data_IF_882973529062
#
_entry.id   IF_882973529062
#
_cell.length_a   1.000
_cell.length_b   1.000
_cell.length_c   1.000
_cell.angle_alpha   90.00
_cell.angle_beta   90.00
_cell.angle_gamma   90.00
#
_symmetry.space_group_name_H-M   'P 1'
#
loop_
_entity.id
_entity.type
_entity.pdbx_description
1 polymer ?
#
# COMPACT_ATOMS: atom_id res chain seq x y z
N UNK A 1 -21.87 4.27 -18.88
CA UNK A 1 -20.67 4.24 -18.29
C UNK A 1 -19.95 5.75 -18.63
N UNK A 2 -19.97 6.62 -18.10
CA UNK A 2 -19.48 7.56 -18.00
C UNK A 2 -17.84 7.86 -18.53
N UNK A 3 -17.16 8.86 -19.18
CA UNK A 3 -15.90 8.94 -19.06
C UNK A 3 -15.11 8.93 -17.67
N UNK A 4 -15.72 9.34 -16.69
CA UNK A 4 -15.70 9.47 -15.68
C UNK A 4 -15.11 8.21 -15.04
N UNK A 5 -16.44 7.15 -15.16
CA UNK A 5 -16.27 6.06 -14.65
C UNK A 5 -15.26 4.91 -15.21
N UNK A 6 -14.93 5.98 -16.56
CA UNK A 6 -13.76 4.60 -16.98
C UNK A 6 -12.51 4.73 -16.68
N UNK A 7 -12.42 6.12 -16.21
CA UNK A 7 -11.21 6.66 -16.14
C UNK A 7 -10.84 6.42 -14.85
N UNK A 8 -11.81 5.82 -13.72
CA UNK A 8 -11.92 5.77 -12.19
C UNK A 8 -11.69 4.28 -11.98
N UNK A 9 -12.43 3.18 -12.60
CA UNK A 9 -11.95 1.47 -13.77
C UNK A 9 -10.49 1.47 -13.89
N UNK A 10 -10.32 2.09 -15.07
CA UNK A 10 -8.85 2.01 -15.25
C UNK A 10 -7.91 1.89 -14.34
N UNK A 11 -8.17 3.14 -13.91
CA UNK A 11 -7.17 3.50 -12.31
C UNK A 11 -7.03 2.29 -11.77
N UNK A 12 -8.15 2.25 -11.36
CA UNK A 12 -8.19 0.35 -10.37
C UNK A 12 -7.66 -0.39 -10.84
N UNK A 13 -7.86 -0.95 -11.97
CA UNK A 13 -7.42 -1.48 -12.85
C UNK A 13 -5.49 -1.99 -12.87
N UNK A 14 -5.13 -0.75 -13.00
CA UNK A 14 -3.92 -0.37 -13.27
C UNK A 14 -3.05 -0.57 -12.10
N UNK A 15 -3.88 -0.02 -10.72
CA UNK A 15 -3.48 0.00 -9.65
C UNK A 15 -3.69 -1.42 -8.71
N UNK A 16 -4.75 -2.14 -9.34
CA UNK A 16 -3.90 -3.31 -9.15
C UNK A 16 -2.95 -4.17 -9.73
N UNK A 17 -2.82 -4.20 -11.34
CA UNK A 17 -2.18 -4.87 -12.38
C UNK A 17 -0.30 -4.68 -11.84
N UNK A 18 -0.28 -3.14 -12.00
CA UNK A 18 0.93 -3.29 -11.62
C UNK A 18 2.12 -3.59 -10.70
N UNK A 19 1.36 -3.31 -9.00
CA UNK A 19 1.75 -3.69 -8.17
C UNK A 19 2.12 -5.58 -7.88
N UNK A 20 0.75 -6.41 -8.97
CA UNK A 20 0.75 -7.81 -8.81
C UNK A 20 1.77 -8.27 -9.70
N UNK A 21 2.52 -7.18 -11.04
CA UNK A 21 3.43 -7.52 -11.56
C UNK A 21 4.86 -7.62 -10.38
N UNK A 22 4.48 -6.44 -9.70
CA UNK A 22 5.61 -6.64 -8.81
C UNK A 22 5.57 -7.57 -7.78
N UNK A 23 4.53 -8.62 -7.28
CA UNK A 23 4.27 -9.74 -6.68
C UNK A 23 5.23 -10.55 -7.41
N UNK A 24 4.93 -10.84 -8.52
CA UNK A 24 5.72 -11.50 -9.32
C UNK A 24 7.02 -11.84 -8.98
N UNK A 25 7.94 -10.24 -9.19
CA UNK A 25 8.89 -10.29 -9.36
C UNK A 25 9.84 -10.46 -7.74
N UNK A 26 8.83 -10.46 -6.88
CA UNK A 26 9.55 -10.60 -5.37
C UNK A 26 8.83 -11.96 -5.45
N UNK A 27 8.39 -12.74 -6.09
CA UNK A 27 8.18 -14.38 -6.05
C UNK A 27 9.29 -14.94 -6.46
N UNK A 28 9.92 -14.43 -8.00
CA UNK A 28 11.29 -14.97 -8.24
C UNK A 28 12.05 -14.45 -7.72
N UNK A 29 12.35 -13.85 -6.03
CA UNK A 29 13.62 -13.81 -5.37
C UNK A 29 14.44 -12.69 -5.91
N UNK A 30 13.57 -11.95 -6.74
CA UNK A 30 14.64 -10.77 -7.78
C UNK A 30 14.45 -9.85 -6.89
N UNK A 31 13.88 -9.60 -5.75
CA UNK A 31 13.47 -8.46 -4.86
C UNK A 31 13.48 -8.47 -3.36
N UNK A 32 14.03 -8.87 -2.73
CA UNK A 32 13.77 -8.55 -1.18
C UNK A 32 13.46 -8.26 -0.49
N UNK A 33 11.94 -8.75 -0.21
CA UNK A 33 11.59 -7.24 0.86
C UNK A 33 11.08 -7.94 2.05
N UNK A 34 10.53 -6.75 3.01
CA UNK A 34 9.92 -7.60 4.55
C UNK A 34 8.68 -7.39 4.56
N UNK A 35 8.30 -8.43 4.87
CA UNK A 35 6.65 -9.14 5.53
C UNK A 35 6.51 -8.05 6.15
N UNK A 36 6.90 -7.70 7.22
CA UNK A 36 6.36 -6.78 7.75
C UNK A 36 5.77 -5.41 7.80
N UNK A 37 6.64 -4.94 7.00
CA UNK A 37 6.57 -3.68 6.11
C UNK A 37 4.78 -3.74 4.77
N UNK A 38 4.99 -5.03 4.27
CA UNK A 38 4.11 -5.47 3.58
C UNK A 38 2.84 -5.29 3.75
N UNK A 39 2.49 -6.52 5.54
CA UNK A 39 1.48 -6.23 6.46
C UNK A 39 0.83 -5.09 6.80
N UNK A 40 2.00 -4.01 7.21
CA UNK A 40 1.52 -2.50 7.26
C UNK A 40 0.98 -1.74 6.29
N UNK A 41 1.81 -2.18 5.46
CA UNK A 41 0.91 -1.08 4.13
C UNK A 41 -0.84 -2.01 3.75
N UNK A 42 -0.85 -3.32 3.46
CA UNK A 42 -2.26 -4.47 3.84
C UNK A 42 -3.01 -3.98 4.48
N UNK A 43 -2.67 -3.56 5.93
CA UNK A 43 -3.84 -3.14 7.23
C UNK A 43 -4.37 -1.33 6.30
N UNK A 44 -3.23 -0.90 5.97
CA UNK A 44 -3.82 0.56 5.69
C UNK A 44 -4.12 0.97 4.53
N UNK A 45 -3.91 -0.12 3.07
CA UNK A 45 -4.72 -0.11 2.07
C UNK A 45 -6.80 -0.85 2.58
N UNK A 46 -6.12 -1.72 3.03
CA UNK A 46 -8.07 -2.63 3.62
C UNK A 46 -8.65 -1.38 4.36
N UNK A 47 -8.21 -0.66 5.36
CA UNK A 47 -8.72 0.44 6.05
C UNK A 47 -9.12 1.61 5.01
N UNK A 48 -8.35 1.54 4.37
CA UNK A 48 -8.55 3.23 3.28
C UNK A 48 -9.60 2.79 2.60
N UNK A 49 -9.85 1.43 2.17
CA UNK A 49 -11.24 0.65 1.29
C UNK A 49 -12.67 1.22 2.24
N UNK A 50 -12.25 0.35 3.54
CA UNK A 50 -13.49 0.47 4.32
C UNK A 50 -14.03 2.10 4.86
N UNK A 51 -13.12 3.05 4.72
CA UNK A 51 -12.93 4.32 5.01
C UNK A 51 -13.64 5.03 3.84
N UNK A 52 -13.70 5.00 2.56
CA UNK A 52 -13.86 5.13 1.76
C UNK A 52 -15.58 4.49 0.70
N UNK A 53 -15.39 3.73 1.46
CA UNK A 53 -16.92 3.05 1.30
C UNK A 53 -17.67 3.43 2.60
N UNK A 54 -17.30 3.57 3.72
CA UNK A 54 -18.17 4.43 4.65
C UNK A 54 -18.53 5.77 4.15
N UNK A 55 -17.81 6.52 3.58
CA UNK A 55 -17.83 8.19 3.13
C UNK A 55 -18.61 8.09 2.13
N UNK A 56 -19.39 7.14 1.39
CA UNK A 56 -20.69 6.79 0.95
C UNK A 56 -19.76 6.66 -0.51
N UNK A 57 -18.76 6.22 -1.26
CA UNK A 57 -18.31 6.12 -2.33
C UNK A 57 -18.59 4.14 -2.37
N UNK A 58 -19.70 4.33 -3.23
CA UNK A 58 -20.24 2.90 -3.80
C UNK A 58 -19.06 1.98 -4.62
N UNK A 59 -18.07 2.98 -5.48
CA UNK A 59 -17.54 2.47 -6.33
C UNK A 59 -15.84 2.73 -6.15
N UNK A 60 -15.22 2.32 -4.76
CA UNK A 60 -13.87 2.45 -4.71
C UNK A 60 -12.94 1.57 -5.49
N UNK A 61 -13.07 1.41 -6.63
CA UNK A 61 -12.20 0.93 -7.54
C UNK A 61 -10.83 0.95 -7.19
N UNK A 62 -10.43 1.94 -7.26
CA UNK A 62 -9.12 2.50 -6.84
C UNK A 62 -8.36 1.89 -5.53
N UNK A 63 -9.20 2.21 -4.29
CA UNK A 63 -8.72 0.95 -2.61
C UNK A 63 -8.90 0.06 -2.63
N UNK A 64 -9.61 -0.32 -3.91
CA UNK A 64 -9.91 -2.40 -3.94
C UNK A 64 -8.87 -2.73 -4.62
N UNK A 65 -8.44 -1.77 -5.90
CA UNK A 65 -7.16 -2.16 -6.69
C UNK A 65 -5.94 -2.68 -5.72
N UNK A 66 -5.80 -1.58 -5.25
CA UNK A 66 -4.64 -1.17 -3.87
C UNK A 66 -4.80 -2.71 -3.01
N UNK A 67 -5.55 -2.63 -2.77
CA UNK A 67 -6.34 -4.06 -1.36
C UNK A 67 -5.58 -5.30 -1.79
N UNK A 68 -6.04 -5.24 -3.00
CA UNK A 68 -5.80 -6.86 -3.74
C UNK A 68 -4.75 -7.12 -4.11
N UNK A 69 -3.91 -5.65 -4.46
CA UNK A 69 -2.26 -6.06 -4.92
C UNK A 69 -1.69 -5.93 -3.09
N UNK A 70 -2.08 -5.49 -2.56
CA UNK A 70 -1.36 -5.58 -1.66
C UNK A 70 -1.34 -7.43 -0.47
N UNK A 71 -2.58 -7.99 -0.92
CA UNK A 71 -3.10 -9.31 -0.62
C UNK A 71 -1.64 -10.05 -1.82
N UNK A 72 -1.50 -9.78 -2.78
CA UNK A 72 -0.77 -10.35 -3.42
C UNK A 72 0.86 -10.78 -3.50
N UNK A 73 1.16 -9.32 -2.92
CA UNK A 73 2.36 -8.81 -2.18
C UNK A 73 2.42 -9.71 -1.36
N UNK A 74 1.90 -9.93 -0.37
CA UNK A 74 2.11 -10.42 0.74
C UNK A 74 2.01 -12.10 0.67
N UNK A 75 1.06 -13.20 -0.10
CA UNK A 75 1.27 -13.92 -0.91
C UNK A 75 2.57 -14.32 -1.36
N UNK A 76 2.73 -13.00 -2.25
CA UNK A 76 4.21 -13.34 -3.07
C UNK A 76 5.53 -13.68 -1.84
N UNK A 77 5.04 -12.64 -1.32
CA UNK A 77 6.50 -12.62 -0.14
C UNK A 77 6.64 -13.90 0.66
N UNK A 78 5.49 -14.29 1.68
CA UNK A 78 5.29 -15.46 2.53
C UNK A 78 5.86 -17.12 1.49
N UNK A 79 5.37 -16.64 0.17
CA UNK A 79 5.22 -18.49 -1.04
C UNK A 79 7.02 -18.00 -0.78
N UNK A 80 7.51 -17.12 -1.20
CA UNK A 80 8.92 -17.08 -1.32
C UNK A 80 9.94 -16.93 -0.30
N UNK A 81 9.21 -17.35 0.82
CA UNK A 81 9.91 -17.66 2.03
C UNK A 81 11.20 -16.24 2.55
N UNK A 82 10.63 -14.93 1.97
CA UNK A 82 11.21 -13.81 2.59
C UNK A 82 11.46 -13.27 3.97
N UNK A 83 12.50 -12.97 4.21
CA UNK A 83 12.82 -13.15 5.71
C UNK A 83 11.81 -12.21 6.65
N UNK A 84 10.94 -12.21 7.34
CA UNK A 84 10.88 -11.63 8.57
C UNK A 84 11.50 -10.87 9.15
N UNK A 85 11.78 -9.23 8.88
CA UNK A 85 12.43 -8.15 9.37
C UNK A 85 12.14 -7.36 10.44
N UNK A 86 11.93 -7.34 11.73
CA UNK A 86 11.31 -6.36 12.06
C UNK A 86 12.27 -5.22 13.19
N UNK A 87 12.20 -3.85 12.59
CA UNK A 87 13.68 -3.45 13.20
C UNK A 87 12.60 -1.87 13.81
N UNK A 88 13.93 -1.21 13.88
CA UNK A 88 12.90 0.61 14.33
C UNK A 88 12.15 0.95 14.01
N UNK A 89 12.18 0.70 12.50
CA UNK A 89 11.60 1.34 11.67
C UNK A 89 9.71 0.97 11.15
N UNK A 90 9.90 -0.39 11.53
CA UNK A 90 8.78 -0.99 11.71
C UNK A 90 8.36 -0.66 13.01
N UNK A 91 9.24 -0.48 14.23
CA UNK A 91 7.89 0.00 15.02
C UNK A 91 7.57 1.19 15.24
N UNK A 92 7.99 2.29 14.03
CA UNK A 92 7.31 3.09 14.41
C UNK A 92 6.63 3.74 13.03
N UNK A 93 6.53 2.25 11.99
CA UNK A 93 5.52 2.61 11.27
C UNK A 93 4.15 2.00 11.97
N UNK A 94 4.29 0.75 12.85
CA UNK A 94 3.42 0.46 13.19
C UNK A 94 2.74 1.02 14.19
N UNK A 95 3.28 2.26 14.65
CA UNK A 95 2.63 3.06 15.89
C UNK A 95 1.87 3.96 14.97
N UNK A 96 2.56 4.70 14.13
CA UNK A 96 2.15 5.75 13.46
C UNK A 96 0.35 5.06 12.71
N UNK A 97 0.70 3.91 12.53
CA UNK A 97 -0.71 2.69 11.89
C UNK A 97 -1.72 2.93 13.09
N UNK A 98 -1.49 2.44 14.23
CA UNK A 98 -2.05 2.49 15.52
C UNK A 98 -2.68 4.00 15.65
N UNK A 99 -1.65 4.81 15.42
CA UNK A 99 -2.40 5.96 16.25
C UNK A 99 -3.12 6.83 15.05
N UNK A 100 -2.90 6.09 13.67
CA UNK A 100 -3.67 6.06 12.63
C UNK A 100 -5.65 5.95 12.52
N UNK A 101 -5.89 4.77 12.97
CA UNK A 101 -6.58 4.08 13.54
C UNK A 101 -7.52 4.48 14.51
N UNK A 102 -6.57 5.01 15.92
CA UNK A 102 -6.95 5.67 16.84
C UNK A 102 -8.08 7.28 16.54
N UNK A 103 -7.27 7.86 15.81
CA UNK A 103 -7.93 8.93 15.30
C UNK A 103 -8.88 8.86 14.05
N UNK A 104 -9.37 7.48 13.37
CA UNK A 104 -10.12 7.36 12.78
C UNK A 104 -11.14 7.16 14.17
N UNK A 105 -11.07 5.96 14.74
CA UNK A 105 -11.97 5.90 15.74
C UNK A 105 -12.65 6.92 16.40
N UNK A 106 -11.86 7.94 16.79
CA UNK A 106 -12.17 8.79 18.03
C UNK A 106 -12.78 10.17 17.59
N UNK A 107 -12.17 10.31 16.00
CA UNK A 107 -12.41 11.57 15.18
C UNK A 107 -12.77 11.55 13.51
N UNK A 108 -13.26 12.73 13.20
CA UNK A 108 -13.89 12.49 12.04
C UNK A 108 -12.93 12.54 11.00
N UNK A 109 -13.70 11.81 10.06
CA UNK A 109 -12.82 10.87 8.94
C UNK A 109 -12.22 11.65 7.78
N UNK A 110 -12.13 12.96 8.16
CA UNK A 110 -11.24 13.76 7.31
C UNK A 110 -10.07 13.76 7.88
N UNK A 111 -9.87 13.93 9.74
CA UNK A 111 -8.39 13.82 9.96
C UNK A 111 -7.68 12.05 9.84
N UNK A 112 -9.07 11.16 10.04
CA UNK A 112 -8.42 10.04 9.50
C UNK A 112 -7.97 9.97 8.51
N UNK A 113 -8.51 10.38 7.26
CA UNK A 113 -7.82 10.19 5.61
C UNK A 113 -6.47 10.71 5.96
N UNK A 114 -5.96 12.22 6.63
CA UNK A 114 -4.77 12.79 6.55
C UNK A 114 -4.00 12.12 7.52
N UNK A 115 -4.40 11.45 8.83
CA UNK A 115 -3.57 10.93 9.27
C UNK A 115 -3.14 9.35 8.94
N UNK A 116 -3.77 8.52 7.91
CA UNK A 116 -3.74 7.59 6.97
C UNK A 116 -2.78 7.68 6.26
N UNK A 117 -2.70 9.29 5.49
CA UNK A 117 -1.75 9.37 4.58
C UNK A 117 -0.37 9.56 5.43
N UNK A 118 -0.51 10.11 6.54
CA UNK A 118 0.93 10.28 7.25
C UNK A 118 1.75 8.93 7.39
N UNK A 119 0.69 7.97 8.21
CA UNK A 119 1.39 6.71 7.91
C UNK A 119 1.81 5.68 7.26
N UNK A 120 1.08 6.12 5.80
CA UNK A 120 1.51 4.98 4.23
C UNK A 120 3.00 6.09 3.94
N UNK A 121 3.09 7.25 4.25
CA UNK A 121 4.47 8.13 3.85
C UNK A 121 5.50 7.47 4.56
N UNK A 122 5.07 6.96 6.01
CA UNK A 122 6.11 6.49 7.15
C UNK A 122 6.21 5.34 7.19
N UNK A 123 5.43 4.56 6.36
CA UNK A 123 5.52 2.96 6.68
C UNK A 123 6.75 2.76 4.86
N UNK A 124 6.16 4.03 3.78
CA UNK A 124 7.25 3.85 2.89
C UNK A 124 8.98 4.07 3.23
N UNK A 125 9.28 4.66 4.44
CA UNK A 125 10.51 5.04 4.72
C UNK A 125 11.03 3.86 5.12
N UNK A 126 10.84 3.01 5.36
CA UNK A 126 11.60 2.02 5.79
C UNK A 126 11.80 1.04 4.48
N UNK A 127 10.78 0.96 3.72
CA UNK A 127 10.79 0.73 2.13
C UNK A 127 11.51 1.31 1.33
N UNK A 128 12.14 2.61 1.84
CA UNK A 128 13.39 3.33 0.63
C UNK A 128 14.73 3.02 1.84
N UNK A 129 14.98 2.91 3.18
CA UNK A 129 15.91 2.33 3.48
C UNK A 129 16.62 0.72 2.57
N UNK A 130 15.65 0.17 2.80
CA UNK A 130 15.71 -1.42 2.13
C UNK A 130 16.48 -0.80 0.44
N UNK A 131 15.64 -0.10 -0.05
CA UNK A 131 15.93 0.37 -1.49
C UNK A 131 17.44 1.01 -1.34
N UNK A 132 18.46 1.27 -0.61
CA UNK A 132 19.05 2.54 -0.86
C UNK A 132 20.09 1.09 -1.28
N UNK A 133 20.29 -0.14 -1.06
CA UNK A 133 21.38 -1.22 -1.93
C UNK A 133 21.19 -1.54 -3.44
N UNK A 134 19.90 -1.33 -3.98
CA UNK A 134 19.37 -1.61 -5.55
C UNK A 134 18.63 -0.54 -5.99
N UNK A 135 19.44 0.65 -6.38
CA UNK A 135 18.49 1.74 -6.75
C UNK A 135 17.64 1.33 -8.14
N UNK A 136 18.48 0.43 -9.03
CA UNK A 136 17.58 0.99 -10.44
C UNK A 136 16.40 0.53 -11.00
N UNK A 137 16.00 -0.63 -10.37
CA UNK A 137 14.34 -1.26 -10.77
C UNK A 137 13.40 -0.49 -9.80
N UNK A 138 13.82 -0.11 -8.66
CA UNK A 138 12.76 0.38 -7.36
C UNK A 138 12.40 1.95 -7.56
N UNK A 139 13.26 2.97 -8.32
CA UNK A 139 12.91 4.21 -8.56
C UNK A 139 11.38 4.40 -9.53
N UNK A 140 11.79 3.18 -10.60
CA UNK A 140 10.73 3.42 -11.34
C UNK A 140 9.19 2.45 -10.74
N UNK A 141 9.33 2.19 -10.24
CA UNK A 141 8.18 1.57 -9.41
C UNK A 141 7.78 2.50 -8.38
N UNK A 142 8.35 3.22 -7.82
CA UNK A 142 8.06 3.94 -6.85
C UNK A 142 6.96 5.51 -8.12
N UNK A 143 7.66 5.49 -8.56
CA UNK A 143 7.10 6.33 -9.52
C UNK A 143 6.16 6.73 -10.12
N UNK A 144 6.04 5.00 -10.96
CA UNK A 144 4.64 4.58 -11.31
C UNK A 144 3.57 4.32 -10.55
N UNK A 145 3.78 3.92 -9.29
CA UNK A 145 3.12 3.44 -8.14
C UNK A 145 2.46 5.01 -7.52
N UNK A 146 2.68 6.54 -7.45
CA UNK A 146 2.60 7.70 -7.24
C UNK A 146 2.07 8.59 -8.28
N UNK A 147 2.54 8.34 -9.40
CA UNK A 147 1.37 8.59 -10.77
C UNK A 147 0.24 7.91 -10.78
N UNK A 148 0.12 6.48 -10.32
CA UNK A 148 -1.21 6.49 -10.87
C UNK A 148 -2.54 6.66 -9.57
N UNK A 149 -2.28 7.64 -8.55
CA UNK A 149 -3.03 8.08 -7.47
C UNK A 149 -2.82 9.82 -7.49
N UNK A 150 -2.11 10.06 -8.93
CA UNK A 150 -3.61 11.44 -9.03
C UNK A 150 -3.92 11.74 -10.40
#
# INVERSE_FOLDING_TARGET
>A
MTRKESAVLLSGILGFALPTYFAWTVYQDKIPQNIATWFMIFILDFLGLILVYKAGNKKPYIQLGWALASVCILLAITLGKSPWHWGWTENVSFALCGIAILLWLTLNARIAILASLVAMFASAVPLMADYREEPQLQTLWFCLSTVGTC
#
